data_IF_426514892063
#
_entry.id   IF_426514892063
#
_cell.length_a   1.000
_cell.length_b   1.000
_cell.length_c   1.000
_cell.angle_alpha   90.00
_cell.angle_beta   90.00
_cell.angle_gamma   90.00
#
_symmetry.space_group_name_H-M   'P 1'
#
loop_
_entity.id
_entity.type
_entity.pdbx_description
1 polymer ?
#
# COMPACT_ATOMS: atom_id res chain seq x y z
N UNK A 1 19.97 -13.09 21.88
CA UNK A 1 19.36 -11.84 21.83
C UNK A 1 19.46 -11.37 20.66
N UNK A 2 18.27 -10.60 19.93
CA UNK A 2 18.47 -9.75 18.86
C UNK A 2 18.87 -8.69 19.20
N UNK A 3 19.25 -7.69 18.39
CA UNK A 3 20.19 -6.94 18.07
C UNK A 3 19.23 -5.91 18.77
N UNK A 4 17.69 -5.86 18.50
CA UNK A 4 16.47 -4.48 18.96
C UNK A 4 16.43 -5.21 20.05
N UNK A 5 16.28 -6.33 21.03
CA UNK A 5 15.88 -6.83 22.27
C UNK A 5 17.09 -6.07 23.37
N UNK A 6 18.46 -6.10 22.81
CA UNK A 6 19.68 -5.38 22.88
C UNK A 6 19.54 -3.90 22.99
N UNK A 7 18.97 -3.51 21.87
CA UNK A 7 18.78 -1.83 21.92
C UNK A 7 17.80 -1.48 22.91
N UNK A 8 16.63 -2.32 23.01
CA UNK A 8 15.65 -1.89 23.98
C UNK A 8 16.01 -2.02 25.21
N UNK A 9 16.46 -3.21 26.16
CA UNK A 9 16.97 -2.93 27.30
C UNK A 9 18.35 -2.16 27.79
N UNK A 10 18.85 -1.62 27.01
CA UNK A 10 20.16 -0.62 27.16
C UNK A 10 19.29 0.92 27.18
N UNK A 11 18.28 1.15 25.76
CA UNK A 11 18.12 2.47 26.04
C UNK A 11 16.52 3.00 26.32
N UNK A 12 15.71 1.64 26.71
CA UNK A 12 14.35 1.91 27.22
C UNK A 12 13.97 1.26 28.26
N UNK A 13 14.85 1.22 29.09
CA UNK A 13 15.27 0.70 30.91
C UNK A 13 13.59 0.54 31.17
N UNK A 14 13.19 1.55 31.05
CA UNK A 14 11.91 2.17 31.92
C UNK A 14 10.40 2.13 31.18
N UNK A 15 11.05 1.54 30.24
CA UNK A 15 9.86 1.38 28.47
C UNK A 15 10.18 2.53 27.42
N UNK A 16 8.70 2.92 26.92
CA UNK A 16 9.04 3.85 26.18
C UNK A 16 8.01 5.53 26.04
N UNK A 17 8.54 6.22 26.01
CA UNK A 17 7.53 7.47 26.43
C UNK A 17 6.38 7.82 24.71
N UNK A 18 5.20 7.68 25.33
CA UNK A 18 4.11 7.51 23.98
C UNK A 18 3.75 9.66 24.05
N UNK A 19 3.55 9.72 22.44
CA UNK A 19 2.85 11.00 22.75
C UNK A 19 1.67 11.03 21.37
N UNK A 20 0.67 12.22 21.61
CA UNK A 20 -0.25 11.99 20.50
C UNK A 20 0.71 12.93 19.01
N UNK A 21 0.14 12.04 18.28
CA UNK A 21 0.29 12.34 17.19
C UNK A 21 0.21 13.74 16.28
N UNK A 22 -0.63 14.57 16.58
CA UNK A 22 -0.74 16.14 16.39
C UNK A 22 0.55 16.74 17.39
N UNK A 23 1.28 16.30 18.08
CA UNK A 23 2.04 16.95 18.90
C UNK A 23 3.45 16.15 18.29
N UNK A 24 3.40 15.30 16.98
CA UNK A 24 4.25 15.00 16.11
C UNK A 24 4.94 14.77 14.75
N UNK A 25 3.50 15.60 14.47
CA UNK A 25 3.84 15.65 12.83
C UNK A 25 2.49 16.71 12.87
N UNK A 26 2.60 17.57 11.97
CA UNK A 26 1.15 18.00 10.99
C UNK A 26 0.26 17.37 10.09
N UNK A 27 -0.73 17.91 10.43
CA UNK A 27 -2.03 16.86 9.76
C UNK A 27 -2.29 17.54 8.92
N UNK A 28 -2.16 17.68 7.38
CA UNK A 28 -3.13 18.83 6.50
C UNK A 28 -3.78 17.75 5.63
N UNK A 29 -4.71 18.60 4.85
CA UNK A 29 -5.98 18.58 4.54
C UNK A 29 -5.59 19.00 3.04
N UNK A 30 -6.11 18.01 1.70
CA UNK A 30 -5.65 18.24 0.03
C UNK A 30 -6.78 19.08 -0.08
N UNK A 31 -6.36 19.40 -1.44
CA UNK A 31 -7.08 20.40 -2.26
C UNK A 31 -8.22 19.86 -3.27
N UNK A 32 -9.74 20.51 -2.94
CA UNK A 32 -10.35 20.21 -3.87
C UNK A 32 -9.54 20.19 -5.80
N UNK A 33 -9.34 18.79 -6.71
CA UNK A 33 -9.62 19.27 -7.51
C UNK A 33 -11.23 19.01 -8.34
N UNK A 34 -11.43 19.24 -9.28
CA UNK A 34 -12.70 19.29 -10.25
C UNK A 34 -13.06 18.12 -11.15
N UNK A 35 -13.32 17.20 -11.03
CA UNK A 35 -13.74 15.92 -12.00
C UNK A 35 -12.79 16.17 -13.08
N UNK A 36 -13.55 17.44 -13.81
CA UNK A 36 -13.43 17.75 -15.11
C UNK A 36 -11.86 18.32 -15.28
N UNK A 37 -10.83 18.26 -14.47
CA UNK A 37 -9.18 18.23 -14.90
C UNK A 37 -8.75 16.78 -14.48
N UNK A 38 -9.51 15.72 -14.31
CA UNK A 38 -8.74 14.48 -13.90
C UNK A 38 -8.52 13.98 -15.13
N UNK A 39 -7.51 13.18 -15.07
CA UNK A 39 -6.55 13.24 -16.58
C UNK A 39 -6.49 11.27 -16.09
N UNK A 40 -7.09 10.42 -17.62
CA UNK A 40 -6.71 8.65 -17.23
C UNK A 40 -5.40 8.58 -17.30
N UNK A 41 -4.39 9.60 -18.10
CA UNK A 41 -3.00 9.19 -17.68
C UNK A 41 -2.36 11.04 -17.45
N UNK A 42 -1.73 11.02 -16.65
CA UNK A 42 -0.65 11.79 -16.29
C UNK A 42 0.39 12.20 -15.54
N UNK A 43 1.19 13.65 -15.32
CA UNK A 43 2.30 13.41 -14.91
C UNK A 43 2.26 12.77 -12.83
N UNK A 44 1.10 13.08 -12.32
CA UNK A 44 1.25 12.80 -10.82
C UNK A 44 -0.42 12.45 -10.69
N UNK A 45 -0.27 11.22 -9.76
CA UNK A 45 -1.31 10.91 -8.94
C UNK A 45 -2.35 11.83 -8.14
N UNK A 46 -3.53 11.79 -8.45
CA UNK A 46 -4.09 12.07 -7.54
C UNK A 46 -4.80 11.22 -6.49
N UNK A 47 -4.84 11.57 -5.09
CA UNK A 47 -4.72 10.92 -4.09
C UNK A 47 -5.96 11.18 -3.47
N UNK A 48 -7.50 10.77 -3.10
CA UNK A 48 -8.84 11.61 -3.18
C UNK A 48 -9.42 10.39 -2.23
N UNK A 49 -8.73 10.04 -1.20
CA UNK A 49 -9.70 9.30 -0.07
C UNK A 49 -9.55 7.59 -0.78
N UNK A 50 -9.41 7.34 -1.81
CA UNK A 50 -9.46 5.86 -2.47
C UNK A 50 -8.13 5.13 -1.84
N UNK A 51 -8.68 3.70 -1.84
CA UNK A 51 -7.15 2.78 -1.95
C UNK A 51 -6.44 3.17 -2.82
N UNK A 52 -6.56 3.19 -4.29
CA UNK A 52 -6.18 3.79 -5.66
C UNK A 52 -6.32 5.02 -5.88
N UNK A 53 -5.34 5.91 -6.73
CA UNK A 53 -5.21 7.17 -7.41
C UNK A 53 -7.15 6.76 -8.04
N UNK A 54 -7.10 8.47 -7.74
CA UNK A 54 -8.54 8.78 -8.63
C UNK A 54 -8.59 9.06 -9.89
N UNK A 55 -7.29 9.39 -10.26
CA UNK A 55 -6.99 9.69 -11.60
C UNK A 55 -5.26 10.17 -11.55
N UNK A 56 -5.41 11.38 -12.88
CA UNK A 56 -3.38 11.92 -12.63
C UNK A 56 -4.33 13.37 -12.54
N UNK A 57 -3.01 13.81 -12.99
CA UNK A 57 -2.84 15.66 -12.73
C UNK A 57 -1.46 15.89 -13.16
N UNK A 58 -1.72 17.04 -13.87
CA UNK A 58 -0.16 17.85 -14.57
C UNK A 58 0.88 18.42 -13.51
N UNK A 59 0.20 18.69 -12.43
CA UNK A 59 0.54 19.56 -11.10
C UNK A 59 0.01 18.56 -10.00
N UNK A 60 1.46 18.95 -8.89
CA UNK A 60 1.23 18.24 -7.64
C UNK A 60 1.42 19.31 -6.18
N UNK A 61 0.83 19.30 -5.70
CA UNK A 61 0.77 20.09 -4.05
C UNK A 61 1.79 19.31 -2.29
N UNK A 62 1.86 18.24 -3.17
CA UNK A 62 2.59 17.40 -2.14
C UNK A 62 3.93 16.94 -2.28
N UNK A 63 4.88 16.69 -1.74
CA UNK A 63 6.32 16.51 -2.14
C UNK A 63 6.14 14.19 -2.33
N UNK A 64 7.04 13.85 -2.70
CA UNK A 64 7.30 12.33 -2.25
C UNK A 64 7.64 12.04 -1.16
N UNK A 65 7.24 10.67 -0.75
CA UNK A 65 7.78 9.91 0.64
C UNK A 65 6.62 10.51 2.02
N UNK A 66 5.59 11.05 1.26
CA UNK A 66 4.52 11.04 2.47
C UNK A 66 3.09 10.12 2.81
N UNK A 67 2.99 10.17 4.39
CA UNK A 67 1.57 9.35 4.82
C UNK A 67 0.70 9.88 4.36
N UNK A 68 -0.07 9.68 3.70
CA UNK A 68 -1.81 9.53 3.59
C UNK A 68 -2.80 8.94 4.31
N UNK A 69 -3.88 9.58 4.71
CA UNK A 69 -4.98 8.56 5.38
C UNK A 69 -6.16 9.42 4.48
N UNK A 70 -7.20 8.42 4.09
CA UNK A 70 -8.16 9.05 3.45
C UNK A 70 -9.18 9.28 4.67
N UNK A 71 -10.10 10.29 4.34
CA UNK A 71 -11.02 11.11 5.11
C UNK A 71 -12.15 10.39 5.35
N UNK A 72 -12.53 10.05 4.14
CA UNK A 72 -14.03 9.44 3.91
C UNK A 72 -14.29 8.56 3.11
N UNK A 73 -15.83 8.15 3.28
CA UNK A 73 -15.93 7.15 2.24
C UNK A 73 -15.69 5.93 2.73
N UNK A 74 -16.11 4.44 1.54
CA UNK A 74 -15.66 3.18 2.11
C UNK A 74 -14.29 2.89 2.39
N UNK A 75 -13.43 3.97 1.96
CA UNK A 75 -11.73 3.60 2.16
C UNK A 75 -11.70 4.81 3.92
N UNK A 76 -12.75 5.61 4.49
CA UNK A 76 -12.08 6.09 5.13
C UNK A 76 -11.42 5.37 6.57
N UNK A 77 -9.88 6.01 6.79
CA UNK A 77 -8.91 5.72 7.35
C UNK A 77 -7.75 4.65 6.49
N UNK A 78 -7.90 4.69 5.18
CA UNK A 78 -7.04 3.90 4.76
C UNK A 78 -5.35 4.44 4.84
N UNK A 79 -4.33 3.73 4.93
CA UNK A 79 -3.13 4.33 5.27
C UNK A 79 -2.16 3.96 3.97
N UNK A 80 -1.82 5.06 3.22
CA UNK A 80 -0.89 5.18 2.40
C UNK A 80 0.37 5.69 2.52
N UNK A 81 1.68 4.94 1.90
CA UNK A 81 2.88 5.64 2.10
C UNK A 81 3.07 6.08 -0.14
N UNK A 82 3.43 7.37 0.05
CA UNK A 82 3.35 7.71 -1.38
C UNK A 82 4.36 7.95 -1.50
N UNK A 83 5.24 7.32 -3.00
CA UNK A 83 6.35 7.62 -3.28
C UNK A 83 7.14 8.79 -4.08
N UNK A 84 6.03 8.89 -4.71
CA UNK A 84 5.77 10.16 -6.07
C UNK A 84 5.35 11.22 -5.56
N UNK A 85 5.52 12.67 -5.99
CA UNK A 85 4.78 13.76 -5.85
C UNK A 85 3.65 13.53 -6.40
N UNK A 86 2.42 14.02 -5.25
CA UNK A 86 1.21 13.78 -6.16
C UNK A 86 0.32 15.11 -5.50
N UNK A 87 -1.17 14.76 -6.32
CA UNK A 87 -2.11 15.81 -5.95
C UNK A 87 -2.66 15.37 -4.87
N UNK A 88 -2.70 15.81 -3.46
CA UNK A 88 -3.76 15.34 -2.97
C UNK A 88 -5.31 16.07 -2.74
N UNK A 89 -6.25 15.37 -2.79
CA UNK A 89 -7.42 16.02 -2.86
C UNK A 89 -7.46 16.27 -1.16
N UNK A 90 -9.78 17.03 -1.43
CA UNK A 90 -10.51 17.46 -0.58
C UNK A 90 -10.39 16.22 0.75
N UNK A 91 -10.54 14.96 0.20
CA UNK A 91 -10.40 13.73 1.33
C UNK A 91 -9.80 12.93 1.68
N UNK A 92 -8.21 13.54 1.55
CA UNK A 92 -6.95 13.36 1.92
C UNK A 92 -6.34 13.64 3.15
N UNK A 93 -5.89 13.35 4.06
CA UNK A 93 -5.14 13.91 4.73
C UNK A 93 -3.54 13.39 4.76
N UNK A 94 -2.82 14.75 4.99
CA UNK A 94 -1.08 14.14 4.61
C UNK A 94 -0.65 14.60 5.63
N UNK A 95 0.17 13.64 6.39
CA UNK A 95 0.83 14.43 7.40
C UNK A 95 2.21 14.76 7.41
N UNK A 96 2.74 15.92 7.73
CA UNK A 96 4.01 16.71 7.11
C UNK A 96 4.39 16.85 8.64
N UNK A 97 5.54 17.32 8.22
CA UNK A 97 6.81 18.55 9.28
C UNK A 97 6.89 17.33 10.57
N UNK A 98 7.47 16.38 10.22
CA UNK A 98 7.44 15.37 11.16
C UNK A 98 8.45 16.07 12.31
N UNK A 99 8.64 15.96 13.49
CA UNK A 99 9.74 16.65 14.43
C UNK A 99 10.67 15.27 14.52
N UNK A 100 12.11 16.06 15.05
CA UNK A 100 13.59 15.68 14.14
C UNK A 100 13.51 13.99 15.11
N UNK A 101 12.29 13.88 16.85
CA UNK A 101 13.34 12.71 17.41
C UNK A 101 11.79 11.39 16.74
N UNK A 102 11.46 11.66 15.44
CA UNK A 102 10.69 10.23 15.08
C UNK A 102 10.85 10.31 13.60
N UNK A 103 11.47 8.75 13.33
CA UNK A 103 11.61 8.07 12.48
C UNK A 103 10.25 8.41 11.82
N UNK A 104 10.12 8.63 10.17
CA UNK A 104 9.06 9.25 9.34
C UNK A 104 8.39 7.95 8.65
N UNK A 105 9.57 6.85 8.64
CA UNK A 105 8.97 5.50 8.06
C UNK A 105 8.56 4.63 9.20
N UNK A 106 8.99 4.73 10.26
CA UNK A 106 8.47 4.19 11.88
C UNK A 106 6.86 4.91 11.58
N UNK A 107 7.10 6.15 11.96
CA UNK A 107 5.48 6.78 11.76
C UNK A 107 4.53 5.56 11.45
N UNK A 108 5.08 5.48 9.42
CA UNK A 108 4.25 4.91 8.77
C UNK A 108 3.97 3.72 9.21
N UNK A 109 4.66 2.96 9.66
CA UNK A 109 4.42 1.75 10.18
C UNK A 109 3.29 1.62 11.29
N UNK A 110 3.73 3.02 12.22
CA UNK A 110 2.65 2.80 13.50
C UNK A 110 1.37 3.28 12.82
N UNK A 111 0.55 4.43 12.08
CA UNK A 111 -0.32 4.65 11.78
C UNK A 111 -0.70 3.53 10.87
N UNK A 112 -0.10 2.96 10.09
CA UNK A 112 -0.70 1.61 9.16
C UNK A 112 -1.43 0.35 10.32
N UNK A 113 -0.80 0.68 11.17
CA UNK A 113 -0.91 -0.60 12.47
C UNK A 113 -2.14 -0.08 13.06
N UNK A 114 -2.80 0.99 13.06
CA UNK A 114 -4.16 1.80 13.48
C UNK A 114 -5.43 1.60 12.45
N UNK A 115 -4.81 1.23 10.97
CA UNK A 115 -5.22 1.47 10.02
C UNK A 115 -7.35 0.52 10.28
N UNK A 116 -6.99 0.00 10.70
CA UNK A 116 -8.10 -1.42 11.03
C UNK A 116 -9.20 -0.13 11.78
N UNK A 117 -8.76 0.15 12.97
CA UNK A 117 -9.60 0.73 14.51
C UNK A 117 -9.79 2.11 13.46
N UNK A 118 -9.30 2.63 13.16
CA UNK A 118 -9.77 3.58 11.88
C UNK A 118 -10.44 3.67 10.83
N UNK A 119 -10.23 1.89 9.97
CA UNK A 119 -11.59 2.12 9.67
C UNK A 119 -13.02 1.58 10.24
N UNK A 120 -12.74 0.83 11.24
CA UNK A 120 -13.68 0.06 11.50
C UNK A 120 -14.49 1.21 12.82
N UNK A 121 -14.11 2.55 12.70
CA UNK A 121 -15.07 3.54 13.63
C UNK A 121 -15.82 4.10 12.41
N UNK A 122 -15.89 3.39 11.56
CA UNK A 122 -16.94 4.29 10.69
C UNK A 122 -18.44 3.77 11.29
N UNK A 123 -18.79 2.92 12.42
CA UNK A 123 -19.96 2.33 12.75
C UNK A 123 -20.90 3.75 13.27
N UNK A 124 -21.65 3.69 12.34
CA UNK A 124 -22.97 4.79 12.18
C UNK A 124 -23.78 5.64 11.83
N UNK A 125 -25.10 5.50 11.40
CA UNK A 125 -25.88 6.04 10.29
C UNK A 125 -25.88 7.08 8.83
N UNK A 126 -24.31 7.55 8.71
CA UNK A 126 -23.81 8.37 8.10
C UNK A 126 -22.87 7.93 7.42
N UNK A 127 -22.36 8.82 6.18
CA UNK A 127 -20.82 8.34 5.63
C UNK A 127 -19.37 8.06 6.61
N UNK A 128 -18.85 7.09 5.99
CA UNK A 128 -18.06 6.65 6.98
C UNK A 128 -16.81 8.02 7.03
N UNK A 129 -16.49 8.49 7.87
CA UNK A 129 -15.05 9.34 8.31
C UNK A 129 -14.32 9.46 8.92
N UNK A 130 -13.50 9.92 9.14
CA UNK A 130 -12.28 10.15 9.74
C UNK A 130 -12.11 11.86 9.87
N UNK A 131 -12.02 12.07 11.11
CA UNK A 131 -11.63 13.42 11.90
C UNK A 131 -10.20 13.94 12.27
N UNK A 132 -10.16 15.05 11.72
CA UNK A 132 -8.53 15.66 12.28
C UNK A 132 -8.09 15.05 13.62
N UNK A 133 -8.74 15.42 14.51
CA UNK A 133 -8.94 15.39 15.94
C UNK A 133 -8.73 14.17 16.31
N UNK A 134 -9.43 12.93 15.86
CA UNK A 134 -8.89 12.03 16.23
C UNK A 134 -7.77 11.76 15.74
N UNK A 135 -7.10 11.96 14.09
CA UNK A 135 -5.90 11.24 13.71
C UNK A 135 -4.85 11.81 14.74
N UNK A 136 -5.26 13.59 15.79
CA UNK A 136 -4.19 13.83 16.48
C UNK A 136 -3.98 13.12 17.57
N UNK A 137 -5.33 12.68 18.06
CA UNK A 137 -5.01 12.23 19.72
C UNK A 137 -4.38 10.55 19.36
N UNK A 138 -4.25 9.84 18.15
CA UNK A 138 -3.30 9.14 17.99
C UNK A 138 -2.36 8.67 18.80
N UNK A 139 -2.00 7.63 20.07
CA UNK A 139 -1.11 7.51 20.69
C UNK A 139 0.33 6.86 20.40
N UNK A 140 1.83 7.65 19.71
CA UNK A 140 2.60 7.17 18.97
C UNK A 140 3.44 6.98 19.68
N UNK A 141 4.10 5.90 20.01
CA UNK A 141 5.54 5.23 21.05
C UNK A 141 6.89 5.93 19.67
N UNK A 142 7.19 6.80 21.08
CA UNK A 142 8.85 7.36 20.68
C UNK A 142 9.95 7.09 21.43
N UNK A 143 10.57 5.42 21.23
CA UNK A 143 11.76 4.80 21.91
C UNK A 143 12.80 6.06 21.19
N UNK A 144 14.01 5.85 21.61
CA UNK A 144 14.86 6.40 21.30
C UNK A 144 15.25 6.15 19.23
N UNK A 145 16.32 6.76 18.92
CA UNK A 145 16.26 6.48 17.51
C UNK A 145 16.68 5.51 16.85
N UNK A 146 17.91 5.33 17.41
CA UNK A 146 18.24 3.31 16.98
C UNK A 146 17.79 2.64 17.27
N UNK A 147 16.66 2.59 18.41
CA UNK A 147 15.16 1.44 18.37
C UNK A 147 14.62 1.58 17.42
N UNK A 148 14.22 2.81 16.63
CA UNK A 148 13.27 2.98 15.62
C UNK A 148 14.08 2.94 14.18
N UNK A 149 15.52 3.23 14.01
CA UNK A 149 15.91 2.35 12.81
C UNK A 149 15.67 1.23 12.82
N UNK A 150 16.33 0.28 14.01
CA UNK A 150 16.46 -1.14 13.93
C UNK A 150 14.77 -1.70 13.66
N UNK A 151 13.86 -1.01 14.52
CA UNK A 151 12.40 -1.33 14.11
C UNK A 151 11.83 -1.33 12.63
N UNK A 152 12.06 -0.08 11.94
CA UNK A 152 12.45 0.03 10.27
C UNK A 152 13.32 -0.85 9.77
N UNK A 153 14.42 -1.19 9.75
CA UNK A 153 14.65 -1.86 9.38
C UNK A 153 14.06 -3.83 9.64
N UNK A 154 13.62 -3.73 10.29
CA UNK A 154 13.48 -5.68 10.51
C UNK A 154 11.99 -5.23 9.59
N UNK A 155 10.83 -4.16 9.55
CA UNK A 155 9.36 -4.08 9.07
C UNK A 155 9.64 -3.87 7.43
N UNK A 156 10.83 -3.12 7.28
CA UNK A 156 10.52 -2.85 6.01
C UNK A 156 11.15 -4.02 4.86
N UNK A 157 12.22 -4.74 5.62
CA UNK A 157 12.98 -6.70 5.07
C UNK A 157 11.51 -7.66 4.85
N UNK A 158 10.23 -7.62 6.16
CA UNK A 158 9.56 -8.06 5.83
C UNK A 158 8.28 -7.80 4.94
N UNK A 159 8.39 -6.16 4.71
CA UNK A 159 7.41 -5.69 3.46
C UNK A 159 8.28 -6.44 2.13
N UNK A 160 9.11 -6.20 2.11
CA UNK A 160 10.04 -6.39 0.89
C UNK A 160 9.65 -7.76 0.35
N UNK A 161 9.92 -8.78 1.53
CA UNK A 161 9.73 -10.30 1.44
C UNK A 161 8.24 -10.96 0.67
N UNK A 162 7.33 -9.96 1.43
CA UNK A 162 6.03 -10.36 1.70
C UNK A 162 5.60 -10.40 0.09
N UNK A 163 6.28 -8.92 -0.81
CA UNK A 163 5.66 -8.80 -1.82
C UNK A 163 6.18 -9.71 -2.76
N UNK A 164 7.52 -9.52 -3.05
CA UNK A 164 8.52 -10.90 -3.41
C UNK A 164 7.70 -12.04 -3.81
N UNK A 165 7.29 -12.82 -2.51
CA UNK A 165 6.71 -13.89 -2.69
C UNK A 165 4.86 -14.45 -2.72
N UNK A 166 4.17 -12.57 -2.57
CA UNK A 166 2.75 -12.07 -3.37
C UNK A 166 3.48 -12.40 -4.68
N UNK A 167 4.08 -11.78 -5.41
CA UNK A 167 4.49 -12.12 -7.18
C UNK A 167 4.91 -13.36 -7.55
N UNK A 168 5.73 -13.91 -6.93
CA UNK A 168 6.41 -15.67 -6.97
C UNK A 168 4.62 -16.22 -7.00
N UNK A 169 3.46 -16.27 -5.99
CA UNK A 169 2.41 -16.64 -6.14
C UNK A 169 1.58 -16.42 -7.16
N UNK A 170 1.75 -15.74 -7.78
CA UNK A 170 1.15 -14.60 -8.57
C UNK A 170 1.19 -15.48 -9.71
N UNK A 171 2.95 -15.49 -10.24
CA UNK A 171 3.84 -16.02 -11.24
C UNK A 171 3.26 -17.52 -11.44
N UNK A 172 3.56 -18.16 -10.31
CA UNK A 172 2.92 -19.82 -10.34
C UNK A 172 1.34 -19.88 -10.45
N UNK A 173 0.57 -19.40 -10.10
CA UNK A 173 -1.12 -19.62 -10.54
C UNK A 173 -1.02 -19.49 -11.94
N UNK A 174 -0.27 -18.35 -12.73
CA UNK A 174 -0.40 -18.07 -13.75
C UNK A 174 -0.20 -19.30 -14.58
N UNK A 175 1.39 -19.74 -14.57
CA UNK A 175 1.73 -20.80 -14.88
C UNK A 175 0.91 -22.42 -14.85
N UNK A 176 0.94 -22.46 -13.59
CA UNK A 176 -0.61 -23.39 -13.25
C UNK A 176 -1.99 -23.66 -13.92
N UNK A 177 -2.73 -22.37 -14.70
CA UNK A 177 -3.76 -22.10 -14.95
C UNK A 177 -3.17 -22.27 -16.69
N UNK A 178 -1.80 -21.75 -17.11
CA UNK A 178 -1.52 -22.31 -17.84
C UNK A 178 -1.65 -23.92 -18.33
N UNK A 179 -0.58 -24.49 -17.98
CA UNK A 179 -0.55 -26.09 -17.74
C UNK A 179 -1.93 -26.59 -17.93
N UNK A 180 -2.66 -26.04 -16.63
CA UNK A 180 -3.84 -27.36 -16.68
C UNK A 180 -4.86 -26.58 -18.04
N UNK A 181 -4.72 -25.62 -18.68
CA UNK A 181 -5.65 -25.72 -20.23
C UNK A 181 -5.36 -26.30 -20.81
N UNK A 182 -3.71 -26.44 -21.09
CA UNK A 182 -3.08 -26.92 -22.21
C UNK A 182 -3.67 -28.51 -21.92
N UNK A 183 -3.00 -29.37 -20.55
CA UNK A 183 -3.60 -30.45 -20.55
C UNK A 183 -4.80 -31.00 -20.69
N UNK A 184 -5.83 -30.29 -20.19
CA UNK A 184 -7.07 -30.20 -20.51
C UNK A 184 -7.97 -30.04 -21.23
N UNK A 185 -7.12 -29.60 -22.34
CA UNK A 185 -7.79 -29.01 -23.97
C UNK A 185 -7.42 -30.51 -24.71
N UNK A 186 -8.26 -31.34 -25.07
CA UNK A 186 -7.95 -32.53 -25.26
C UNK A 186 -8.24 -32.44 -27.30
N UNK A 187 -8.22 -31.22 -27.67
CA UNK A 187 -8.41 -30.94 -29.08
C UNK A 187 -7.23 -30.80 -29.65
N UNK A 188 -6.20 -30.96 -29.21
CA UNK A 188 -4.62 -30.93 -30.06
C UNK A 188 -4.09 -31.80 -30.08
N UNK A 189 -4.66 -32.67 -29.75
CA UNK A 189 -4.33 -34.37 -30.09
C UNK A 189 -4.49 -35.35 -30.94
N UNK A 190 -5.64 -34.73 -31.54
CA UNK A 190 -6.59 -35.35 -32.58
C UNK A 190 -6.35 -34.46 -34.00
N UNK A 191 -5.37 -33.48 -33.98
CA UNK A 191 -5.05 -32.49 -35.12
C UNK A 191 -3.22 -33.18 -35.70
N UNK A 192 -2.79 -34.27 -35.23
CA UNK A 192 -1.53 -34.70 -35.57
C UNK A 192 -1.62 -36.05 -35.84
N UNK A 193 -2.65 -36.56 -35.56
CA UNK A 193 -2.91 -38.26 -36.09
C UNK A 193 -4.17 -38.20 -37.62
N UNK A 194 -4.62 -37.18 -37.63
CA UNK A 194 -4.98 -36.95 -39.34
C UNK A 194 -4.36 -36.61 -40.55
N UNK A 195 -2.88 -36.74 -40.13
CA UNK A 195 -2.45 -36.29 -40.85
C UNK A 195 -1.41 -37.10 -41.46
N UNK A 196 -1.14 -38.31 -41.16
CA UNK A 196 -0.69 -39.93 -41.38
C UNK A 196 -1.06 -40.55 -42.30
N UNK A 197 -2.48 -40.50 -42.47
CA UNK A 197 -3.02 -41.73 -43.25
C UNK A 197 -3.97 -41.01 -44.65
N UNK A 198 -3.03 -40.53 -45.40
CA UNK A 198 -3.20 -39.99 -46.61
C UNK A 198 -2.16 -39.63 -47.76
N UNK A 199 -1.69 -41.30 -47.74
CA UNK A 199 -0.55 -40.66 -49.28
C UNK A 199 -0.30 -42.31 -49.72
N UNK A 200 -0.88 -42.61 -50.63
CA UNK A 200 -0.72 -44.44 -50.93
C UNK A 200 -1.83 -45.05 -52.02
N UNK A 201 -1.81 -44.07 -52.93
CA UNK A 201 -2.83 -44.37 -54.55
C UNK A 201 -1.34 -45.13 -55.09
N UNK A 202 -1.76 -46.41 -55.31
CA UNK A 202 -1.18 -47.18 -56.06
C UNK A 202 -2.16 -46.92 -57.70
N UNK A 203 -1.49 -46.47 -58.50
CA UNK A 203 -2.12 -46.33 -59.94
C UNK A 203 -1.27 -47.93 -60.63
N UNK A 204 -1.96 -49.01 -61.14
CA UNK A 204 -1.65 -49.85 -61.87
C UNK A 204 -2.55 -49.84 -63.18
N UNK A 205 -2.01 -49.65 -64.33
CA UNK A 205 -2.11 -49.93 -66.05
C UNK A 205 -3.19 -49.35 -66.58
#
# INVERSE_FOLDING_TARGET
>A
MNKLEELIQKLCPNGVEYKPLGELCEIKKGKQLNKDGLLEQGKYPVINGGINPSGYWNEYNFEKNLITISQGGASAGYVNFITTRFWAGAHCYVLVNPKNCLNYRLLYHIVKNYEKELMSAQVGAGIPSVSSNKLASLSIPVPPIEVQEEIVRILDKFTELTAELTAELTARKKQYEFYRDQLLSFNSINDTTNNRTGGGGITTS
#
